data_IF_797640898760
#
_entry.id   IF_797640898760
#
_cell.length_a   1.000
_cell.length_b   1.000
_cell.length_c   1.000
_cell.angle_alpha   90.00
_cell.angle_beta   90.00
_cell.angle_gamma   90.00
#
_symmetry.space_group_name_H-M   'P 1'
#
loop_
_entity.id
_entity.type
_entity.pdbx_description
1 polymer ?
#
# COMPACT_ATOMS: atom_id res chain seq x y z
N UNK A 1 -63.48 73.06 -14.98
CA UNK A 1 -62.32 72.79 -14.99
C UNK A 1 -61.58 72.40 -13.95
N UNK A 2 -61.59 70.86 -14.84
CA UNK A 2 -61.20 69.83 -13.25
C UNK A 2 -59.10 70.25 -13.51
N UNK A 3 -58.63 69.96 -12.28
CA UNK A 3 -57.25 69.78 -12.37
C UNK A 3 -56.75 67.78 -12.02
N UNK A 4 -55.91 67.18 -13.08
CA UNK A 4 -55.93 66.17 -12.53
C UNK A 4 -54.57 66.07 -12.08
N UNK A 5 -54.53 65.76 -10.70
CA UNK A 5 -53.19 65.23 -10.09
C UNK A 5 -52.63 64.06 -10.68
N UNK A 6 -51.57 64.20 -10.60
CA UNK A 6 -50.22 63.12 -11.14
C UNK A 6 -50.37 62.10 -9.43
N UNK A 7 -50.40 60.83 -9.78
CA UNK A 7 -49.87 60.11 -8.70
C UNK A 7 -48.44 59.60 -8.57
N UNK A 8 -47.42 59.08 -8.36
CA UNK A 8 -46.12 58.89 -8.23
C UNK A 8 -46.26 57.77 -7.88
N UNK A 9 -45.64 56.62 -8.89
CA UNK A 9 -45.86 55.32 -7.96
C UNK A 9 -44.23 54.98 -7.56
N UNK A 10 -44.19 54.79 -6.52
CA UNK A 10 -42.90 53.89 -5.53
C UNK A 10 -42.78 52.76 -5.93
N UNK A 11 -42.08 52.28 -6.89
CA UNK A 11 -41.36 51.17 -7.03
C UNK A 11 -40.29 50.47 -6.03
N UNK A 12 -41.59 49.34 -4.75
CA UNK A 12 -40.04 49.19 -3.71
C UNK A 12 -39.64 47.68 -4.58
N UNK A 13 -38.12 47.99 -4.96
CA UNK A 13 -37.26 47.16 -5.28
C UNK A 13 -37.03 46.06 -4.09
N UNK A 14 -37.44 44.92 -3.95
CA UNK A 14 -37.06 43.87 -3.08
C UNK A 14 -35.71 43.25 -3.42
N UNK A 15 -34.38 43.68 -2.84
CA UNK A 15 -33.46 42.98 -2.87
C UNK A 15 -33.72 41.83 -2.42
N UNK A 16 -33.51 40.51 -3.21
CA UNK A 16 -33.63 38.96 -1.95
C UNK A 16 -32.00 38.65 -2.18
N UNK A 17 -32.10 38.69 -1.04
CA UNK A 17 -30.52 39.01 -0.85
C UNK A 17 -30.17 36.31 -0.06
N UNK A 18 -30.01 36.20 -1.76
CA UNK A 18 -29.82 35.04 -1.62
C UNK A 18 -28.35 34.55 -0.52
N UNK A 19 -28.55 34.08 0.62
CA UNK A 19 -27.60 33.46 1.77
C UNK A 19 -27.47 32.17 1.01
N UNK A 20 -26.12 32.22 0.01
CA UNK A 20 -25.33 30.57 -0.07
C UNK A 20 -25.19 30.46 1.63
N UNK A 21 -25.62 29.66 2.43
CA UNK A 21 -24.95 28.60 3.06
C UNK A 21 -24.04 27.77 2.37
N UNK A 22 -22.57 27.79 2.39
CA UNK A 22 -21.82 27.01 2.01
C UNK A 22 -21.85 26.06 3.22
N UNK A 23 -22.18 24.85 2.80
CA UNK A 23 -22.53 23.46 3.30
C UNK A 23 -21.38 22.97 3.07
N UNK A 24 -20.29 23.43 4.04
CA UNK A 24 -19.03 22.23 4.37
C UNK A 24 -19.67 20.92 4.49
N UNK A 25 -19.32 20.40 3.67
CA UNK A 25 -19.58 18.65 3.68
C UNK A 25 -18.24 18.09 4.76
N UNK A 26 -19.07 18.02 6.00
CA UNK A 26 -17.96 16.86 6.88
C UNK A 26 -17.85 15.92 5.72
N UNK A 27 -16.53 16.00 5.86
CA UNK A 27 -15.71 14.51 5.04
C UNK A 27 -16.00 13.56 6.32
N UNK A 28 -16.56 12.86 6.35
CA UNK A 28 -16.67 11.56 7.72
C UNK A 28 -15.17 11.52 8.30
N UNK A 29 -15.25 11.89 9.23
CA UNK A 29 -13.93 12.05 10.42
C UNK A 29 -13.54 10.29 9.98
N UNK A 30 -11.81 9.91 9.78
CA UNK A 30 -11.75 8.60 9.96
C UNK A 30 -11.20 8.64 10.97
N UNK A 31 -12.11 7.03 12.12
CA UNK A 31 -12.21 7.37 13.19
C UNK A 31 -10.96 6.07 13.38
N UNK A 32 -9.40 6.39 14.26
CA UNK A 32 -8.48 5.84 13.99
C UNK A 32 -8.18 5.24 15.56
N UNK A 33 -7.51 4.00 14.67
CA UNK A 33 -8.18 2.77 15.86
C UNK A 33 -6.04 3.24 16.50
N UNK A 34 -5.05 3.59 16.16
CA UNK A 34 -3.57 3.71 16.52
C UNK A 34 -4.00 5.15 17.25
N UNK A 35 -3.33 4.91 19.33
CA UNK A 35 -3.39 6.11 19.90
C UNK A 35 -3.15 7.40 19.98
N UNK A 36 -1.86 6.94 18.78
CA UNK A 36 -0.81 8.03 19.51
C UNK A 36 -0.46 8.75 18.32
N UNK A 37 -0.04 10.14 18.44
CA UNK A 37 0.01 11.51 17.51
C UNK A 37 -1.11 11.55 16.41
N UNK A 38 -2.48 11.20 16.99
CA UNK A 38 -3.66 11.70 16.83
C UNK A 38 -4.00 12.88 16.17
N UNK A 39 -3.45 13.89 17.19
CA UNK A 39 -3.42 15.33 16.87
C UNK A 39 -2.29 15.72 15.69
N UNK A 40 -1.72 15.19 15.25
CA UNK A 40 -0.46 15.63 14.66
C UNK A 40 -0.93 16.50 13.26
N UNK A 41 -0.33 17.59 12.46
CA UNK A 41 -1.51 18.35 11.84
C UNK A 41 -0.65 17.29 10.28
N UNK A 42 -0.22 16.19 9.96
CA UNK A 42 -0.13 15.23 8.55
C UNK A 42 -1.23 14.45 9.11
N UNK A 43 -1.80 14.57 10.41
CA UNK A 43 -2.68 12.93 10.11
C UNK A 43 -3.77 12.87 9.48
N UNK A 44 -4.32 11.98 8.92
CA UNK A 44 -5.32 12.28 7.42
C UNK A 44 -5.16 12.74 6.20
N UNK A 45 -3.42 13.44 6.22
CA UNK A 45 -3.76 14.10 4.48
C UNK A 45 -2.80 12.88 3.97
N UNK A 46 -2.99 13.42 2.69
CA UNK A 46 -2.61 12.73 1.29
C UNK A 46 -2.04 13.35 0.82
N UNK A 47 -0.54 13.10 0.55
CA UNK A 47 0.47 14.13 -0.34
C UNK A 47 0.33 13.43 -1.39
N UNK A 48 0.65 14.00 -2.50
CA UNK A 48 0.94 13.93 -3.91
C UNK A 48 2.15 14.04 -3.63
N UNK A 49 3.37 13.60 -3.98
CA UNK A 49 5.02 13.28 -4.00
C UNK A 49 5.48 14.16 -5.66
N UNK A 50 4.31 14.02 -6.41
CA UNK A 50 4.72 14.29 -7.89
C UNK A 50 4.61 16.19 -7.95
N UNK A 51 3.21 16.18 -7.28
CA UNK A 51 2.91 17.79 -7.03
C UNK A 51 3.19 18.47 -6.14
N UNK A 52 4.23 17.71 -5.16
CA UNK A 52 4.22 18.74 -3.50
C UNK A 52 3.39 18.95 -2.98
N UNK A 53 2.18 18.24 -3.06
CA UNK A 53 0.83 19.60 -2.54
C UNK A 53 -0.44 18.02 -1.80
N UNK A 54 -0.76 18.52 -1.23
CA UNK A 54 -2.25 17.74 -0.34
C UNK A 54 -3.23 17.69 -1.13
N UNK A 55 -3.78 16.21 -1.62
CA UNK A 55 -4.57 16.33 -2.23
C UNK A 55 -5.88 15.86 -1.45
N UNK A 56 -7.27 15.59 -1.57
CA UNK A 56 -8.06 15.02 -1.35
C UNK A 56 -8.51 13.84 -1.49
N UNK A 57 -8.97 12.93 -0.41
CA UNK A 57 -9.46 11.16 -1.39
C UNK A 57 -9.93 11.13 -2.64
N UNK A 58 -11.17 12.06 -2.79
CA UNK A 58 -11.90 11.68 -4.17
C UNK A 58 -10.71 12.00 -5.51
N UNK A 59 -9.43 12.82 -5.08
CA UNK A 59 -8.60 13.08 -6.18
C UNK A 59 -7.41 11.90 -6.38
N UNK A 60 -7.04 11.47 -5.09
CA UNK A 60 -6.17 9.96 -5.00
C UNK A 60 -6.92 9.08 -5.69
N UNK A 61 -8.47 8.78 -5.19
CA UNK A 61 -9.26 8.05 -6.30
C UNK A 61 -9.33 7.64 -7.63
N UNK A 62 -9.56 8.85 -7.74
CA UNK A 62 -9.47 9.38 -9.75
C UNK A 62 -7.95 9.06 -10.24
N UNK A 63 -7.02 8.93 -9.24
CA UNK A 63 -5.41 8.63 -10.09
C UNK A 63 -5.72 6.87 -10.69
N UNK A 64 -5.97 6.64 -8.52
CA UNK A 64 -5.65 4.86 -8.42
C UNK A 64 -6.94 4.53 -9.69
N UNK A 65 -7.70 4.78 -9.80
CA UNK A 65 -8.68 4.18 -10.83
C UNK A 65 -8.40 4.41 -12.26
N UNK A 66 -7.26 5.23 -12.68
CA UNK A 66 -6.86 5.45 -14.01
C UNK A 66 -5.05 4.44 -14.14
N UNK A 67 -5.01 3.84 -13.02
CA UNK A 67 -3.55 3.15 -12.75
C UNK A 67 -4.15 1.53 -12.81
N UNK A 68 -3.61 0.66 -13.93
CA UNK A 68 -3.89 -0.49 -14.11
C UNK A 68 -3.27 -1.52 -12.57
N UNK A 69 -1.88 -0.73 -11.99
CA UNK A 69 -1.89 -1.55 -11.04
C UNK A 69 -1.55 -0.77 -9.66
N UNK A 70 -1.95 -1.11 -8.76
CA UNK A 70 -2.36 -0.28 -7.57
C UNK A 70 -0.94 -0.49 -6.19
N UNK A 71 -0.32 -0.27 -5.86
CA UNK A 71 0.86 -0.93 -4.76
C UNK A 71 0.13 -0.24 -3.02
N UNK A 72 -0.07 -0.84 -2.34
CA UNK A 72 -0.53 -0.35 -1.19
C UNK A 72 0.62 -0.52 -0.30
N UNK A 73 1.54 0.21 0.29
CA UNK A 73 2.33 -0.15 0.92
C UNK A 73 2.01 0.36 2.82
N UNK A 74 2.08 -1.10 3.50
CA UNK A 74 1.78 -0.70 4.97
C UNK A 74 2.68 -0.28 6.10
N UNK A 75 2.46 -0.17 6.95
CA UNK A 75 2.89 -1.12 8.08
C UNK A 75 2.70 -2.29 8.72
N UNK A 76 2.81 -3.19 8.51
CA UNK A 76 2.19 -4.60 8.89
C UNK A 76 1.32 -4.92 10.12
N UNK A 77 1.81 -4.21 11.27
CA UNK A 77 0.70 -4.02 12.66
C UNK A 77 0.24 -2.19 12.56
N UNK A 78 -0.05 -1.70 12.08
CA UNK A 78 -1.03 -0.91 12.37
C UNK A 78 -2.22 -1.16 11.58
N UNK A 79 -3.32 -1.25 12.31
CA UNK A 79 -4.60 -1.27 12.21
C UNK A 79 -5.20 -0.60 11.26
N UNK A 80 -4.77 0.91 10.86
CA UNK A 80 -5.43 2.24 10.35
C UNK A 80 -4.52 1.65 8.71
N UNK A 81 -4.21 1.44 8.73
CA UNK A 81 -3.24 0.90 7.25
C UNK A 81 -4.08 0.22 6.42
N UNK A 82 -4.36 -1.17 7.25
CA UNK A 82 -5.49 -1.98 6.81
C UNK A 82 -6.80 -2.00 6.44
N UNK A 83 -7.11 -1.04 7.58
CA UNK A 83 -8.39 0.04 7.35
C UNK A 83 -8.88 0.76 6.07
N UNK A 84 -7.36 1.41 5.73
CA UNK A 84 -7.49 2.09 4.31
C UNK A 84 -7.68 1.77 2.80
N UNK A 85 -6.42 0.48 3.15
CA UNK A 85 -6.72 -0.66 2.39
C UNK A 85 -8.28 -1.33 1.85
N UNK A 86 -8.67 -1.58 2.70
CA UNK A 86 -9.99 -2.20 2.50
C UNK A 86 -10.79 -1.03 1.83
N UNK A 87 -10.71 0.33 2.70
CA UNK A 87 -11.28 1.09 2.09
C UNK A 87 -11.38 1.84 -0.08
N UNK A 88 -9.73 1.49 0.06
CA UNK A 88 -9.38 2.11 -1.00
C UNK A 88 -9.81 0.83 -2.15
N UNK A 89 -9.67 -0.46 -1.88
CA UNK A 89 -10.39 -1.91 -2.56
C UNK A 89 -12.00 -1.85 -2.77
N UNK A 90 -12.82 -1.24 -1.33
CA UNK A 90 -13.94 -0.92 -1.86
C UNK A 90 -14.76 0.24 -2.78
N UNK A 91 -13.59 0.94 -2.80
CA UNK A 91 -13.61 2.50 -3.37
C UNK A 91 -13.55 1.85 -4.61
N UNK A 92 -12.47 1.42 -5.43
CA UNK A 92 -12.31 0.78 -6.41
C UNK A 92 -13.16 0.08 -7.27
N UNK A 93 -13.90 -1.03 -6.55
CA UNK A 93 -15.43 -1.70 -6.72
C UNK A 93 -15.90 -0.69 -7.28
N UNK A 94 -16.57 0.31 -6.25
CA UNK A 94 -17.34 1.31 -6.11
C UNK A 94 -17.30 1.94 -7.41
N UNK A 95 -16.37 2.86 -8.17
CA UNK A 95 -15.78 3.10 -9.18
C UNK A 95 -15.92 1.90 -10.50
N UNK A 96 -16.59 0.97 -10.58
CA UNK A 96 -16.66 -0.09 -11.52
C UNK A 96 -15.66 -0.84 -11.78
N UNK A 97 -14.19 -1.14 -11.13
CA UNK A 97 -13.15 -1.93 -11.16
C UNK A 97 -13.30 -2.87 -10.36
N UNK A 98 -12.77 -4.34 -11.52
CA UNK A 98 -12.49 -5.39 -10.25
C UNK A 98 -11.62 -5.72 -10.93
N UNK A 99 -10.24 -5.05 -10.40
CA UNK A 99 -8.73 -5.69 -10.41
C UNK A 99 -8.53 -7.28 -9.38
N UNK A 100 -7.50 -8.01 -9.68
CA UNK A 100 -7.60 -8.77 -8.73
C UNK A 100 -6.62 -8.30 -7.46
N UNK A 101 -6.52 -9.20 -5.69
CA UNK A 101 -5.90 -8.53 -4.96
C UNK A 101 -5.17 -9.08 -4.51
N UNK A 102 -4.00 -9.20 -4.67
CA UNK A 102 -2.77 -9.73 -4.40
C UNK A 102 -2.13 -9.39 -3.00
N UNK A 103 -1.75 -10.53 -2.20
CA UNK A 103 -1.04 -10.10 -0.86
C UNK A 103 0.74 -10.83 -0.54
N UNK A 104 1.36 -9.55 -0.56
CA UNK A 104 2.20 -10.21 0.13
C UNK A 104 2.64 -11.09 0.90
N UNK A 105 1.42 -11.25 1.99
CA UNK A 105 2.05 -12.46 3.02
C UNK A 105 1.11 -13.90 2.53
N UNK A 106 0.51 -13.97 1.28
CA UNK A 106 0.58 -15.16 0.89
C UNK A 106 1.41 -15.75 -0.14
N UNK A 107 2.40 -16.43 0.25
CA UNK A 107 3.28 -17.20 -1.03
C UNK A 107 2.41 -18.20 -1.97
N UNK A 108 3.54 -18.28 -2.87
CA UNK A 108 2.84 -19.19 -4.02
C UNK A 108 2.38 -20.59 -3.31
N UNK A 109 3.34 -20.95 -2.34
CA UNK A 109 2.74 -22.39 -1.67
C UNK A 109 1.60 -22.38 -1.09
N UNK A 110 1.05 -21.32 -0.58
CA UNK A 110 -0.33 -21.20 -0.18
C UNK A 110 -1.34 -21.31 -1.45
N UNK A 111 -1.08 -20.83 -2.92
CA UNK A 111 -2.26 -21.02 -3.46
C UNK A 111 -3.02 -22.06 -3.87
N UNK A 112 -2.72 -23.52 -3.98
CA UNK A 112 -3.43 -24.71 -3.76
C UNK A 112 -4.48 -24.40 -2.32
N UNK A 113 -4.38 -24.00 -1.27
CA UNK A 113 -4.89 -24.10 0.01
C UNK A 113 -6.04 -22.83 -0.72
N UNK A 114 -5.53 -21.56 -0.54
CA UNK A 114 -6.41 -20.68 -1.21
C UNK A 114 -7.27 -21.12 -2.17
N UNK A 115 -7.07 -21.55 -3.00
CA UNK A 115 -7.94 -22.07 -4.62
C UNK A 115 -9.13 -22.79 -3.75
N UNK A 116 -8.59 -23.92 -3.07
CA UNK A 116 -9.31 -24.79 -2.43
C UNK A 116 -10.83 -24.27 -1.63
N UNK A 117 -10.45 -23.22 -0.94
CA UNK A 117 -10.83 -22.98 0.10
C UNK A 117 -12.19 -21.79 -0.52
N UNK A 118 -11.63 -21.39 -1.78
CA UNK A 118 -12.66 -20.13 -2.02
C UNK A 118 -13.30 -21.07 -2.82
N UNK A 119 -13.25 -21.78 -3.55
CA UNK A 119 -13.98 -22.86 -4.71
C UNK A 119 -15.30 -23.24 -3.69
N UNK A 120 -14.97 -23.50 -2.01
CA UNK A 120 -16.00 -24.06 -1.41
C UNK A 120 -16.84 -23.27 -0.62
N UNK A 121 -16.27 -21.60 -0.20
CA UNK A 121 -16.68 -20.81 0.81
C UNK A 121 -16.05 -19.20 0.05
N UNK A 122 -17.10 -19.01 -1.27
CA UNK A 122 -16.05 -17.58 -1.74
C UNK A 122 -16.60 -16.67 -1.71
N UNK A 123 -17.44 -16.33 -0.43
CA UNK A 123 -17.76 -14.94 0.18
C UNK A 123 -17.36 -15.15 1.93
N UNK A 124 -16.30 -16.26 1.89
CA UNK A 124 -16.08 -16.50 3.52
C UNK A 124 -14.32 -15.53 3.99
N UNK A 125 -14.07 -14.54 4.34
CA UNK A 125 -12.81 -13.96 4.33
C UNK A 125 -13.11 -14.36 6.04
N UNK A 126 -13.24 -14.41 6.76
CA UNK A 126 -13.00 -15.27 8.22
C UNK A 126 -12.09 -16.52 8.23
N UNK A 127 -12.82 -17.36 7.53
CA UNK A 127 -11.95 -18.95 7.64
C UNK A 127 -11.06 -18.59 6.86
N UNK A 128 -10.70 -17.80 6.23
CA UNK A 128 -9.50 -18.02 4.62
C UNK A 128 -7.98 -17.67 5.79
N UNK A 129 -8.11 -17.31 6.70
CA UNK A 129 -6.54 -17.31 7.19
C UNK A 129 -6.32 -18.90 7.93
N UNK A 130 -7.31 -19.40 8.72
CA UNK A 130 -7.39 -21.08 9.04
C UNK A 130 -6.46 -21.70 7.92
N UNK A 131 -7.65 -21.81 6.60
CA UNK A 131 -7.23 -22.34 5.59
C UNK A 131 -5.94 -22.12 4.74
N UNK A 132 -5.14 -21.42 5.06
CA UNK A 132 -3.52 -20.94 4.73
C UNK A 132 -2.87 -20.97 5.66
N UNK A 133 -3.32 -21.65 6.65
CA UNK A 133 -2.34 -21.19 8.26
C UNK A 133 -1.72 -20.51 8.39
N UNK A 134 -2.46 -19.19 8.75
CA UNK A 134 -1.98 -17.92 8.93
C UNK A 134 -1.37 -17.64 10.03
N UNK A 135 -1.68 -18.45 11.46
CA UNK A 135 -1.05 -18.12 12.56
C UNK A 135 0.08 -18.95 12.45
N UNK A 136 0.70 -19.70 11.66
CA UNK A 136 1.65 -20.18 11.84
C UNK A 136 2.86 -19.56 10.77
N UNK A 137 2.23 -18.06 9.96
CA UNK A 137 3.21 -17.81 8.94
C UNK A 137 4.39 -16.80 9.66
N UNK A 138 3.64 -16.19 11.04
CA UNK A 138 4.74 -14.79 11.39
C UNK A 138 4.33 -13.75 11.01
N UNK A 139 3.07 -13.45 10.35
CA UNK A 139 2.32 -12.23 10.20
C UNK A 139 1.35 -11.69 10.76
N UNK A 140 1.31 -10.86 11.27
CA UNK A 140 0.17 -9.99 12.45
C UNK A 140 -1.20 -10.95 12.52
N UNK A 141 -2.13 -10.40 13.26
CA UNK A 141 -3.44 -11.05 13.30
C UNK A 141 -3.81 -11.06 12.19
N UNK A 142 -4.63 -12.30 11.65
CA UNK A 142 -5.56 -12.51 10.38
C UNK A 142 -6.45 -11.10 10.36
N UNK A 143 -7.15 -10.80 11.74
CA UNK A 143 -8.49 -9.56 11.55
C UNK A 143 -8.03 -8.31 11.50
N UNK A 144 -6.67 -8.05 10.59
CA UNK A 144 -6.36 -6.72 10.06
C UNK A 144 -6.12 -6.75 8.53
N UNK A 145 -6.08 -7.79 7.95
CA UNK A 145 -6.51 -8.42 6.77
C UNK A 145 -7.37 -9.29 5.99
N UNK A 146 -8.09 -9.50 7.38
CA UNK A 146 -9.51 -10.08 7.04
C UNK A 146 -10.74 -8.89 6.13
N UNK A 147 -10.78 -7.72 6.82
CA UNK A 147 -11.42 -6.58 5.57
C UNK A 147 -11.44 -6.12 4.35
N UNK A 148 -10.09 -6.84 4.08
CA UNK A 148 -9.34 -6.41 2.91
C UNK A 148 -9.74 -7.41 1.90
N UNK A 149 -9.82 -8.86 2.45
CA UNK A 149 -10.09 -10.20 1.41
C UNK A 149 -11.66 -10.37 1.21
N UNK A 150 -12.41 -9.78 2.61
CA UNK A 150 -14.10 -9.44 2.50
C UNK A 150 -14.40 -8.78 1.08
N UNK A 151 -13.77 -7.32 1.41
CA UNK A 151 -14.21 -6.32 0.46
C UNK A 151 -13.96 -6.80 -1.08
N UNK A 152 -12.30 -7.65 -1.44
CA UNK A 152 -12.43 -8.69 -2.41
C UNK A 152 -13.17 -9.66 -3.01
N UNK A 153 -13.65 -10.20 -1.87
CA UNK A 153 -14.82 -11.72 -2.28
C UNK A 153 -16.43 -11.41 -2.03
N UNK A 154 -16.74 -9.78 -1.59
CA UNK A 154 -17.97 -9.03 -2.05
C UNK A 154 -17.93 -8.59 -3.24
N UNK A 155 -16.74 -8.36 -3.71
CA UNK A 155 -17.36 -7.66 -5.02
C UNK A 155 -16.71 -8.63 -6.36
N UNK A 156 -16.57 -9.97 -6.18
CA UNK A 156 -15.96 -11.12 -6.93
C UNK A 156 -14.36 -10.87 -7.54
N UNK A 157 -13.98 -10.26 -6.57
CA UNK A 157 -12.34 -10.28 -7.09
C UNK A 157 -11.95 -11.46 -7.11
N UNK A 158 -10.91 -11.69 -7.81
CA UNK A 158 -9.51 -12.72 -7.27
C UNK A 158 -8.73 -12.53 -6.47
N UNK A 159 -8.68 -13.12 -5.49
CA UNK A 159 -7.40 -12.95 -4.47
C UNK A 159 -6.09 -14.27 -4.97
N UNK A 160 -5.11 -13.01 -5.09
CA UNK A 160 -3.74 -13.67 -5.44
C UNK A 160 -2.51 -14.23 -4.08
N UNK A 161 -2.40 -15.28 -4.02
CA UNK A 161 -1.17 -15.65 -3.30
C UNK A 161 0.40 -14.95 -4.11
N UNK A 162 0.90 -14.10 -3.92
CA UNK A 162 1.81 -13.27 -4.83
C UNK A 162 3.36 -13.25 -4.34
N UNK A 163 3.57 -13.55 -3.38
CA UNK A 163 5.18 -13.72 -2.58
C UNK A 163 5.58 -14.95 -3.07
N UNK A 164 7.51 -14.71 -3.15
CA UNK A 164 7.84 -16.36 -3.73
C UNK A 164 7.94 -17.13 -2.55
N UNK A 165 8.16 -18.65 -2.85
CA UNK A 165 7.58 -19.39 -2.34
C UNK A 165 9.22 -19.97 -1.51
N UNK A 166 8.66 -20.52 -0.22
CA UNK A 166 9.76 -20.91 1.06
C UNK A 166 10.40 -21.81 0.23
N UNK A 167 10.48 -23.06 -0.23
CA UNK A 167 11.75 -23.39 -1.36
C UNK A 167 13.04 -22.37 -1.96
N UNK A 168 12.04 -21.62 -3.21
CA UNK A 168 12.61 -20.49 -4.07
C UNK A 168 13.49 -19.20 -3.18
N UNK A 169 12.50 -18.99 -2.00
CA UNK A 169 13.19 -18.07 -1.17
C UNK A 169 14.61 -18.56 -0.28
N UNK A 170 14.03 -19.96 0.20
CA UNK A 170 15.64 -20.71 0.41
C UNK A 170 16.75 -20.68 0.06
N UNK A 171 16.45 -21.25 -1.66
CA UNK A 171 17.49 -21.37 -2.89
C UNK A 171 18.31 -20.35 -2.89
N UNK A 172 17.72 -18.76 -2.95
CA UNK A 172 18.00 -17.61 -3.05
C UNK A 172 18.95 -17.27 -1.70
N UNK A 173 18.12 -17.64 -0.74
CA UNK A 173 19.64 -17.31 0.57
C UNK A 173 20.76 -18.15 0.57
N UNK A 174 20.50 -19.29 0.25
CA UNK A 174 22.09 -20.34 -0.06
C UNK A 174 22.73 -20.12 -1.25
N UNK A 175 22.05 -19.41 -2.52
CA UNK A 175 22.98 -19.36 -3.77
C UNK A 175 23.07 -17.49 -4.48
N UNK A 176 22.65 -16.69 -3.85
CA UNK A 176 21.83 -15.76 -4.34
C UNK A 176 20.86 -15.74 -5.32
N UNK A 177 20.80 -14.94 -6.18
CA UNK A 177 19.70 -14.67 -7.35
C UNK A 177 19.81 -16.31 -8.21
N UNK A 178 21.04 -16.71 -8.80
CA UNK A 178 21.10 -17.78 -9.27
C UNK A 178 20.51 -18.82 -8.98
N UNK A 179 20.47 -19.21 -7.42
CA UNK A 179 19.22 -20.11 -6.39
C UNK A 179 18.21 -20.09 -6.94
N UNK A 180 17.45 -19.49 -8.05
CA UNK A 180 16.21 -19.21 -8.76
C UNK A 180 16.13 -20.99 -10.14
N UNK A 181 17.34 -20.93 -10.55
CA UNK A 181 17.40 -21.34 -11.71
C UNK A 181 16.64 -20.78 -12.91
N UNK A 182 17.04 -21.25 -14.22
CA UNK A 182 17.16 -20.02 -15.53
C UNK A 182 15.20 -20.27 -16.08
N UNK A 183 14.84 -21.01 -15.36
CA UNK A 183 13.08 -21.59 -15.50
C UNK A 183 12.36 -20.01 -14.85
N UNK A 184 12.35 -20.20 -13.41
CA UNK A 184 11.70 -19.21 -12.60
C UNK A 184 12.82 -18.08 -12.85
N UNK A 185 13.71 -17.30 -13.33
CA UNK A 185 14.30 -16.28 -13.28
C UNK A 185 13.41 -15.69 -14.78
N UNK A 186 13.92 -16.14 -15.40
CA UNK A 186 12.88 -16.00 -17.31
C UNK A 186 11.71 -15.98 -16.83
N UNK A 187 10.79 -16.67 -16.34
CA UNK A 187 9.52 -16.54 -15.56
C UNK A 187 9.21 -15.18 -15.05
N UNK A 188 9.93 -15.09 -14.37
CA UNK A 188 10.06 -13.72 -13.64
C UNK A 188 10.54 -12.17 -14.10
N UNK A 189 11.19 -12.48 -15.52
CA UNK A 189 12.17 -11.63 -16.44
C UNK A 189 13.16 -10.60 -15.22
N UNK A 190 13.59 -11.67 -14.49
CA UNK A 190 14.74 -11.21 -13.37
C UNK A 190 16.15 -10.66 -13.96
N UNK A 191 16.53 -9.85 -13.62
CA UNK A 191 17.74 -9.02 -14.21
C UNK A 191 18.34 -8.68 -12.87
N UNK A 192 19.88 -8.41 -12.82
CA UNK A 192 20.49 -8.20 -11.06
C UNK A 192 19.84 -6.62 -11.64
N UNK A 193 20.11 -5.75 -9.82
CA UNK A 193 19.99 -4.72 -9.52
C UNK A 193 20.94 -3.93 -9.81
N UNK A 194 20.88 -3.06 -10.75
CA UNK A 194 22.30 -1.55 -10.67
C UNK A 194 22.68 -1.66 -8.94
N UNK A 195 24.26 -1.37 -9.20
CA UNK A 195 25.05 -1.24 -8.20
C UNK A 195 24.48 -0.67 -6.87
N UNK A 196 24.17 0.97 -8.34
CA UNK A 196 23.58 1.76 -6.74
C UNK A 196 22.36 1.12 -5.93
N UNK A 197 21.15 0.36 -6.78
CA UNK A 197 20.24 0.12 -6.44
C UNK A 197 20.02 -1.08 -5.31
N UNK A 198 21.55 -1.84 -5.22
CA UNK A 198 21.99 -2.97 -4.46
C UNK A 198 22.36 -2.50 -3.24
N UNK A 199 23.19 -0.92 -3.23
CA UNK A 199 23.49 -0.35 -2.26
C UNK A 199 22.70 0.22 -1.55
N UNK A 200 21.88 1.08 -2.03
CA UNK A 200 20.46 1.82 -1.41
C UNK A 200 19.68 0.81 -0.36
N UNK A 201 19.27 -0.14 -1.68
CA UNK A 201 18.21 -1.47 -0.32
C UNK A 201 19.46 -2.48 0.69
N UNK A 202 20.57 -2.52 0.26
CA UNK A 202 21.12 -2.79 1.69
C UNK A 202 21.20 -1.99 2.56
N UNK A 203 21.32 -0.57 2.69
CA UNK A 203 21.17 0.45 3.54
C UNK A 203 19.82 0.39 4.19
N UNK A 204 18.70 0.37 3.14
CA UNK A 204 17.27 -0.04 3.93
C UNK A 204 17.13 -1.30 4.55
N UNK A 205 18.18 -2.01 4.41
CA UNK A 205 17.79 -3.29 5.04
C UNK A 205 18.52 -3.54 6.10
N UNK A 206 19.79 -2.69 6.77
CA UNK A 206 20.20 -2.41 7.90
C UNK A 206 19.96 -1.97 8.72
N UNK A 207 18.97 -0.81 8.20
CA UNK A 207 18.56 0.05 8.94
C UNK A 207 17.34 -0.67 9.81
N UNK A 208 16.14 -0.92 8.55
CA UNK A 208 14.86 -1.48 9.16
C UNK A 208 15.39 -3.12 10.17
N UNK A 209 16.65 -3.41 10.06
CA UNK A 209 16.98 -4.35 11.05
C UNK A 209 17.96 -3.96 12.45
N UNK A 210 17.97 -2.68 11.96
CA UNK A 210 18.72 -1.58 13.43
C UNK A 210 20.27 -1.83 13.61
N UNK A 211 20.71 -1.89 12.35
CA UNK A 211 21.89 -2.43 12.05
C UNK A 211 22.66 -3.88 12.56
N UNK A 212 21.84 -4.65 13.09
CA UNK A 212 22.18 -6.07 13.56
C UNK A 212 22.02 -7.24 12.55
N UNK A 213 21.32 -6.74 11.37
CA UNK A 213 21.77 -7.71 10.58
C UNK A 213 22.95 -7.91 9.55
N UNK A 214 23.63 -9.32 9.91
CA UNK A 214 25.34 -9.38 9.56
C UNK A 214 25.51 -9.06 8.12
N UNK A 215 26.89 -8.64 8.14
CA UNK A 215 27.15 -7.66 6.95
C UNK A 215 27.77 -8.90 5.83
N UNK A 216 28.08 -10.21 6.23
CA UNK A 216 27.89 -10.33 5.45
C UNK A 216 26.51 -11.70 4.94
N UNK A 217 25.60 -11.42 5.59
CA UNK A 217 23.91 -11.53 4.95
C UNK A 217 23.59 -10.68 4.38
N UNK A 218 23.77 -9.60 4.22
CA UNK A 218 23.21 -8.14 3.67
C UNK A 218 22.68 -8.65 2.15
N UNK A 219 23.76 -8.68 1.11
CA UNK A 219 23.43 -9.38 0.15
C UNK A 219 22.90 -10.42 -0.52
N UNK A 220 22.60 -11.23 0.64
CA UNK A 220 21.71 -12.42 0.72
C UNK A 220 20.23 -11.69 0.80
N UNK A 221 20.18 -10.90 1.85
CA UNK A 221 18.61 -10.13 1.94
C UNK A 221 18.39 -9.30 0.65
N UNK A 222 18.77 -8.46 0.22
CA UNK A 222 19.08 -7.94 -0.82
C UNK A 222 18.38 -9.24 -1.92
N UNK A 223 19.11 -10.10 -2.43
CA UNK A 223 18.78 -11.08 -3.39
C UNK A 223 16.69 -11.43 -2.95
N UNK A 224 16.86 -11.85 -1.82
CA UNK A 224 15.59 -12.34 -1.01
C UNK A 224 14.71 -11.47 -1.56
N UNK A 225 15.03 -10.17 -1.02
CA UNK A 225 14.01 -9.02 -1.05
C UNK A 225 13.66 -8.56 -3.03
N UNK A 226 15.00 -8.74 -3.67
CA UNK A 226 14.54 -8.18 -4.66
C UNK A 226 14.06 -9.39 -5.74
N UNK A 227 13.67 -10.32 -5.34
CA UNK A 227 13.35 -11.77 -5.83
C UNK A 227 11.81 -11.64 -5.64
N UNK A 228 11.28 -11.13 -4.63
CA UNK A 228 10.13 -11.16 -3.79
C UNK A 228 9.62 -10.03 -4.66
N UNK A 229 10.07 -8.73 -4.77
CA UNK A 229 9.13 -8.09 -5.52
C UNK A 229 9.11 -8.33 -7.04
N UNK A 230 10.02 -9.26 -7.76
CA UNK A 230 10.08 -9.77 -8.67
C UNK A 230 8.88 -11.32 -8.81
N UNK A 231 8.82 -11.59 -8.29
CA UNK A 231 7.92 -12.54 -7.82
C UNK A 231 6.24 -12.15 -7.94
N UNK A 232 6.14 -10.95 -7.11
CA UNK A 232 5.26 -10.53 -6.69
C UNK A 232 4.64 -9.71 -8.27
N UNK A 233 5.38 -9.21 -8.47
CA UNK A 233 4.98 -8.55 -9.77
C UNK A 233 4.46 -9.00 -11.06
N UNK A 234 5.49 -10.23 -11.40
CA UNK A 234 4.96 -11.55 -12.27
C UNK A 234 3.53 -11.99 -12.00
N UNK A 235 3.06 -12.16 -10.27
CA UNK A 235 1.85 -12.33 -9.98
C UNK A 235 0.55 -11.81 -10.41
N UNK A 236 1.30 -10.25 -10.27
CA UNK A 236 0.11 -9.28 -10.57
C UNK A 236 -0.14 -9.00 -11.71
N UNK A 237 0.97 -9.12 -12.56
CA UNK A 237 0.91 -9.44 -13.88
C UNK A 237 -0.54 -10.24 -14.56
N UNK A 238 0.27 -11.52 -14.07
CA UNK A 238 -0.77 -12.78 -14.58
C UNK A 238 -2.03 -12.81 -13.86
N UNK A 239 -2.14 -12.13 -12.68
CA UNK A 239 -3.64 -12.46 -11.84
C UNK A 239 -4.34 -10.80 -12.37
N UNK A 240 -3.52 -9.89 -12.47
CA UNK A 240 -4.44 -8.94 -13.26
C UNK A 240 -4.97 -8.42 -14.84
N UNK A 241 -4.85 -9.42 -15.35
CA UNK A 241 -4.71 -9.25 -16.78
C UNK A 241 -6.03 -9.03 -17.32
N UNK A 242 -7.49 -9.30 -16.37
CA UNK A 242 -8.49 -8.51 -16.93
C UNK A 242 -8.43 -6.82 -17.03
N UNK A 243 -8.06 -6.61 -15.40
CA UNK A 243 -9.05 -5.04 -14.89
C UNK A 243 -7.26 -4.50 -14.03
N UNK A 244 -6.13 -5.14 -14.28
CA UNK A 244 -5.37 -4.77 -13.02
C UNK A 244 -5.31 -5.70 -11.69
N UNK A 245 -4.61 -5.13 -11.04
CA UNK A 245 -4.36 -5.82 -9.68
C UNK A 245 -4.19 -4.36 -8.93
N UNK A 246 -4.63 -5.03 -7.76
CA UNK A 246 -4.10 -4.42 -6.06
C UNK A 246 -3.20 -5.04 -5.45
N UNK A 247 -2.19 -4.99 -5.30
CA UNK A 247 -1.24 -5.14 -4.24
C UNK A 247 -1.20 -4.83 -2.83
N UNK A 248 -1.47 -5.52 -1.32
CA UNK A 248 -1.42 -5.69 -0.14
C UNK A 248 -0.15 -5.92 0.13
N UNK A 249 0.87 -5.05 0.61
CA UNK A 249 2.02 -5.25 1.17
C UNK A 249 2.84 -4.30 2.19
N UNK A 250 4.25 -4.44 2.38
CA UNK A 250 4.94 -3.64 2.67
C UNK A 250 5.68 -2.45 2.77
N UNK A 251 5.52 -1.38 3.37
CA UNK A 251 6.03 -0.12 2.24
C UNK A 251 6.98 -0.48 1.47
N UNK A 252 8.19 -0.30 1.92
CA UNK A 252 9.30 -1.21 1.35
C UNK A 252 8.90 -1.85 -0.13
N UNK A 253 8.02 -2.62 0.00
CA UNK A 253 8.11 -2.82 -1.68
C UNK A 253 7.06 -2.47 -2.18
N UNK A 254 6.60 -1.06 -2.21
CA UNK A 254 5.74 -0.21 -2.38
C UNK A 254 6.51 0.96 -3.02
N UNK A 255 7.82 0.96 -2.94
CA UNK A 255 8.44 2.07 -3.84
C UNK A 255 9.07 1.70 -5.25
N UNK A 256 9.15 2.99 -5.57
CA UNK A 256 8.89 2.82 -7.11
C UNK A 256 10.37 2.43 -7.61
N UNK A 257 11.45 3.11 -7.00
CA UNK A 257 12.54 3.00 -7.49
C UNK A 257 13.83 1.53 -7.30
N UNK A 258 12.78 0.46 -6.35
CA UNK A 258 13.55 -0.57 -6.05
C UNK A 258 12.47 -1.79 -5.97
N UNK A 259 10.96 -1.27 -5.67
CA UNK A 259 9.94 -1.97 -5.41
C UNK A 259 9.26 -2.86 -5.96
N UNK A 260 8.08 -3.38 -5.83
CA UNK A 260 7.42 -4.02 -7.40
C UNK A 260 7.08 -3.16 -8.16
N UNK A 261 6.81 -2.10 -8.30
CA UNK A 261 6.46 -1.11 -9.39
C UNK A 261 7.98 -0.77 -10.17
N UNK A 262 9.02 -1.36 -9.97
CA UNK A 262 10.09 -0.99 -10.59
C UNK A 262 9.81 -2.30 -11.66
N UNK A 263 9.97 -3.63 -10.47
CA UNK A 263 9.68 -5.01 -11.45
C UNK A 263 8.02 -4.68 -12.33
N UNK A 264 7.05 -4.61 -11.97
CA UNK A 264 6.06 -3.92 -13.39
C UNK A 264 6.34 -3.72 -14.76
N UNK A 265 7.48 -2.41 -14.26
CA UNK A 265 7.87 -1.88 -15.75
C UNK A 265 8.29 -2.63 -16.72
N UNK A 266 8.63 -3.91 -16.19
CA UNK A 266 9.44 -5.12 -17.15
C UNK A 266 8.60 -6.22 -17.09
N UNK A 267 7.49 -6.54 -16.46
CA UNK A 267 6.48 -7.50 -16.32
C UNK A 267 5.29 -6.99 -17.51
N UNK A 268 4.86 -5.96 -17.35
CA UNK A 268 4.06 -5.48 -17.95
C UNK A 268 4.13 -3.66 -18.64
N UNK A 269 5.29 -3.69 -19.56
CA UNK A 269 5.40 -2.86 -20.34
C UNK A 269 4.82 -1.65 -20.34
N UNK A 270 4.50 -0.38 -20.08
CA UNK A 270 3.50 1.15 -20.61
C UNK A 270 2.35 0.86 -19.78
N UNK A 271 2.23 0.08 -18.50
CA UNK A 271 0.89 -0.11 -17.64
C UNK A 271 1.21 1.03 -16.72
N UNK A 272 -0.12 1.83 -16.56
CA UNK A 272 -0.19 2.53 -15.53
C UNK A 272 -0.26 1.74 -14.30
N UNK A 273 1.33 2.44 -13.44
CA UNK A 273 1.22 1.66 -12.03
C UNK A 273 0.95 2.92 -11.24
N UNK A 274 0.16 2.95 -9.76
CA UNK A 274 0.35 3.91 -8.74
C UNK A 274 0.54 3.05 -7.80
N UNK A 275 1.86 4.05 -6.88
CA UNK A 275 1.65 3.25 -5.37
C UNK A 275 1.76 4.52 -4.25
N UNK A 276 1.04 3.88 -3.38
CA UNK A 276 0.48 4.58 -2.01
C UNK A 276 1.16 3.88 -1.04
N UNK A 277 1.97 4.47 0.14
CA UNK A 277 2.66 4.26 1.25
C UNK A 277 1.90 4.55 2.21
N UNK A 278 1.48 4.07 3.06
CA UNK A 278 0.82 4.52 4.58
C UNK A 278 1.90 4.88 5.20
N UNK A 279 2.13 5.70 6.17
CA UNK A 279 2.89 6.39 6.71
C UNK A 279 2.33 6.74 8.04
N UNK A 280 3.07 6.39 9.60
CA UNK A 280 2.79 6.62 10.89
C UNK A 280 3.49 8.38 11.12
N UNK A 281 2.91 9.01 11.27
CA UNK A 281 3.24 10.13 11.65
C UNK A 281 4.41 10.36 12.55
N UNK A 282 5.98 11.18 12.66
CA UNK A 282 6.57 11.37 13.36
C UNK A 282 6.68 12.62 14.19
N UNK A 283 6.78 12.77 15.57
CA UNK A 283 6.45 14.39 16.37
C UNK A 283 7.83 15.49 15.99
N UNK A 284 8.61 15.15 15.04
CA UNK A 284 9.28 16.17 14.70
C UNK A 284 9.49 16.22 13.55
N UNK A 285 8.49 15.88 12.36
CA UNK A 285 8.50 15.62 11.32
C UNK A 285 7.20 16.51 10.89
N UNK A 286 6.82 17.89 10.90
CA UNK A 286 6.14 18.66 10.31
C UNK A 286 6.04 18.58 8.64
N UNK A 287 5.97 17.96 7.90
CA UNK A 287 6.31 18.26 6.71
C UNK A 287 6.27 16.54 5.94
N UNK A 288 5.58 16.54 4.87
CA UNK A 288 5.82 15.53 3.69
C UNK A 288 7.22 15.39 3.65
N UNK A 289 8.16 16.32 3.45
CA UNK A 289 9.34 15.96 2.81
C UNK A 289 10.13 15.46 3.55
N UNK A 290 10.10 15.22 5.44
CA UNK A 290 10.70 15.47 6.20
C UNK A 290 10.93 14.14 6.91
N UNK A 291 9.97 12.75 5.63
CA UNK A 291 9.82 11.59 5.47
C UNK A 291 11.23 11.01 4.61
N UNK A 292 11.36 12.01 4.01
CA UNK A 292 12.11 11.52 3.12
C UNK A 292 13.87 10.68 3.06
N UNK A 293 14.41 10.96 4.19
CA UNK A 293 15.39 10.56 4.97
C UNK A 293 15.26 9.29 5.48
N UNK A 294 14.12 8.68 6.03
CA UNK A 294 13.88 7.60 6.00
C UNK A 294 13.57 6.42 4.74
N UNK A 295 13.59 6.63 4.14
CA UNK A 295 14.21 6.12 2.65
C UNK A 295 14.91 5.77 1.94
N UNK A 296 16.53 6.56 2.44
CA UNK A 296 17.74 7.39 2.04
C UNK A 296 17.80 8.13 0.64
N UNK A 297 16.67 8.76 1.08
CA UNK A 297 16.18 9.18 -0.53
C UNK A 297 16.15 10.57 -0.19
N UNK A 298 16.36 11.67 -1.48
CA UNK A 298 15.99 12.85 -1.02
C UNK A 298 14.38 13.18 -1.65
N UNK A 299 13.50 12.44 -2.03
CA UNK A 299 12.44 12.62 -2.26
C UNK A 299 11.26 10.89 -1.78
N UNK A 300 10.38 11.31 -1.29
CA UNK A 300 9.60 10.40 -1.05
C UNK A 300 9.41 8.92 -2.41
N UNK A 301 9.77 7.93 -1.74
CA UNK A 301 9.88 6.46 -3.21
C UNK A 301 8.80 6.29 -3.81
N UNK A 302 7.92 7.40 -3.43
CA UNK A 302 6.09 6.66 -3.75
C UNK A 302 5.28 7.39 -4.45
N UNK A 303 3.93 7.19 -5.31
CA UNK A 303 3.79 8.56 -6.07
C UNK A 303 2.48 9.16 -4.94
N UNK A 304 1.93 8.66 -3.64
CA UNK A 304 1.37 9.28 -2.75
C UNK A 304 2.19 8.36 -1.18
N UNK A 305 1.59 9.45 -0.40
CA UNK A 305 2.05 8.92 0.97
C UNK A 305 0.28 9.53 1.52
N UNK A 306 -0.26 9.16 2.26
CA UNK A 306 -1.30 8.98 3.43
C UNK A 306 -0.79 8.40 4.82
N UNK A 307 -1.28 9.67 5.63
CA UNK A 307 -0.35 9.80 7.47
C UNK A 307 -1.04 9.47 8.13
N UNK A 308 -1.35 8.67 8.70
CA UNK A 308 -1.85 8.39 10.17
C UNK A 308 -1.26 8.36 11.41
N UNK A 309 -2.15 8.19 12.21
CA UNK A 309 -1.60 8.17 13.81
C UNK A 309 -0.32 6.63 14.05
N UNK A 310 0.43 6.82 14.72
CA UNK A 310 1.34 5.49 15.25
C UNK A 310 0.57 4.18 16.47
N UNK A 311 0.86 3.41 15.64
CA UNK A 311 0.46 2.16 16.90
C UNK A 311 0.80 2.08 17.98
N UNK A 312 2.48 3.10 17.96
CA UNK A 312 2.67 2.90 19.63
C UNK A 312 3.98 3.57 19.41
N UNK A 313 4.95 4.22 20.46
CA UNK A 313 5.45 4.83 20.89
C UNK A 313 6.90 4.18 21.20
N UNK A 314 6.98 2.93 20.74
CA UNK A 314 8.10 1.85 21.47
C UNK A 314 9.32 2.34 20.38
N UNK A 315 10.15 2.24 20.08
CA UNK A 315 11.42 2.11 19.15
C UNK A 315 11.32 0.71 18.52
N UNK A 316 10.92 0.56 17.15
CA UNK A 316 10.87 -0.74 16.60
C UNK A 316 12.55 -1.48 16.74
N UNK A 317 13.18 -0.81 17.18
CA UNK A 317 14.49 -1.43 17.48
C UNK A 317 14.50 -2.15 18.81
N UNK A 318 13.80 -1.84 20.20
CA UNK A 318 13.83 -2.29 21.04
C UNK A 318 12.54 -3.72 21.34
N UNK A 319 11.95 -3.07 20.15
CA UNK A 319 10.36 -3.60 19.88
C UNK A 319 10.74 -4.79 19.34
N UNK A 320 11.39 -5.07 18.57
CA UNK A 320 12.12 -6.19 17.90
C UNK A 320 13.57 -6.66 17.47
N UNK A 321 13.95 -6.42 19.10
CA UNK A 321 15.17 -6.26 19.69
C UNK A 321 15.51 -8.43 20.12
N UNK A 322 14.37 -9.28 20.45
CA UNK A 322 14.69 -10.26 20.19
C UNK A 322 14.49 -11.35 19.19
N UNK A 323 13.44 -11.02 18.11
CA UNK A 323 13.58 -11.54 16.86
C UNK A 323 15.02 -11.37 16.06
N UNK A 324 15.62 -10.12 16.44
CA UNK A 324 16.72 -9.79 15.59
C UNK A 324 17.56 -10.55 15.85
N UNK A 325 18.42 -10.24 17.13
CA UNK A 325 19.06 -11.35 17.96
C UNK A 325 19.75 -12.83 17.44
N UNK A 326 17.76 -13.26 17.04
CA UNK A 326 18.00 -14.53 16.17
C UNK A 326 18.92 -14.71 14.87
N UNK A 327 18.61 -13.54 14.27
CA UNK A 327 18.70 -13.76 12.58
C UNK A 327 21.24 -13.61 12.52
N UNK A 328 21.38 -13.40 13.97
CA UNK A 328 22.58 -13.56 13.59
C UNK A 328 23.35 -15.25 14.22
N UNK A 329 22.41 -15.71 14.29
CA UNK A 329 23.04 -17.39 14.76
C UNK A 329 22.46 -18.10 13.69
#
# INVERSE_FOLDING_TARGET
MIKRGRGVAWSLLSVLLLLFVGGCGKGSQIAWESPVERGHPLVGRIWDVKAGTVISEETLLSRLGGSRFVILGERHDNPDHHALQAKLVRALIGAGRRPAVGFEMLSTDDAPALARYLARSPKDAAGLGDAVNWTRSGWPEWRFYQPIAQAALDGNLLIVATNLSRPATEAVRRNGLPGLGPALATQLRLAEPAPETRSAMALEIRESHCGQAPESMLDRMVDIQWARDARMAASLARGGQRDGAVLIAGAGHARRDHGVPAHLARQAPGAAVASVAFLEVEPAAARAGDYAPRFASDALPFDFVWFTPKIDDVDPCEKFKKPLETIGK
#
